data_IF_358911809671
#
_entry.id   IF_358911809671
#
_cell.length_a   1.000
_cell.length_b   1.000
_cell.length_c   1.000
_cell.angle_alpha   90.00
_cell.angle_beta   90.00
_cell.angle_gamma   90.00
#
_symmetry.space_group_name_H-M   'P 1'
#
loop_
_entity.id
_entity.type
_entity.pdbx_description
1 polymer ?
#
# COMPACT_ATOMS: atom_id res chain seq x y z
N UNK A 1 -1.30 -4.72 7.46
CA UNK A 1 -2.10 -3.81 7.08
C UNK A 1 -3.64 -3.91 6.31
N UNK A 2 -3.55 -4.06 5.40
CA UNK A 2 -4.53 -4.74 4.43
C UNK A 2 -5.53 -5.57 5.72
N UNK A 3 -4.49 -6.91 5.41
CA UNK A 3 -5.08 -8.04 6.05
C UNK A 3 -5.76 -7.53 8.23
N UNK A 4 -5.60 -6.20 8.99
CA UNK A 4 -6.14 -5.87 10.36
C UNK A 4 -7.44 -5.01 9.77
N UNK A 5 -7.11 -4.23 8.68
CA UNK A 5 -8.14 -3.64 8.67
C UNK A 5 -9.84 -3.85 8.97
N UNK A 6 -9.94 -5.22 8.42
CA UNK A 6 -11.12 -5.32 8.86
C UNK A 6 -11.39 -5.86 10.40
N UNK A 7 -10.54 -6.28 10.69
CA UNK A 7 -10.75 -6.25 12.57
C UNK A 7 -10.83 -4.65 13.11
N UNK A 8 -10.26 -3.77 12.53
CA UNK A 8 -10.43 -2.31 13.08
C UNK A 8 -11.72 -2.00 12.76
N UNK A 9 -12.38 -2.01 11.26
CA UNK A 9 -13.32 -1.56 11.05
C UNK A 9 -14.65 -2.16 12.06
N UNK A 10 -14.59 -3.48 12.37
CA UNK A 10 -15.31 -4.41 13.51
C UNK A 10 -15.55 -3.60 14.62
N UNK A 11 -14.36 -3.69 15.41
CA UNK A 11 -14.12 -3.01 16.53
C UNK A 11 -14.96 -1.61 16.83
N UNK A 12 -14.48 -0.75 15.56
CA UNK A 12 -14.82 0.33 15.52
C UNK A 12 -16.43 0.70 15.13
N UNK A 13 -16.68 -0.16 14.80
CA UNK A 13 -18.49 -0.76 14.21
C UNK A 13 -19.27 -0.15 13.36
N UNK A 14 -18.13 -0.15 12.29
CA UNK A 14 -17.91 0.44 10.56
C UNK A 14 -18.50 -0.39 10.44
N UNK A 15 -19.55 -0.41 9.68
CA UNK A 15 -20.32 -1.43 8.54
C UNK A 15 -20.12 -1.08 7.01
N UNK A 16 -19.97 -2.02 5.94
CA UNK A 16 -19.79 -1.50 4.63
C UNK A 16 -21.12 -0.78 4.40
N UNK A 17 -21.27 -0.55 2.75
CA UNK A 17 -20.09 -0.37 2.23
C UNK A 17 -19.23 0.91 2.20
N UNK A 18 -17.75 0.67 1.81
CA UNK A 18 -17.12 1.92 2.18
C UNK A 18 -16.47 2.53 1.13
N UNK A 19 -15.70 3.52 1.25
CA UNK A 19 -14.98 4.29 -0.23
C UNK A 19 -13.43 4.35 0.23
N UNK A 20 -12.93 3.69 -0.92
CA UNK A 20 -11.52 3.42 -0.43
C UNK A 20 -10.73 4.49 -1.19
N UNK A 21 -10.08 5.10 -0.10
CA UNK A 21 -8.92 6.22 -0.89
C UNK A 21 -7.35 5.89 -0.63
N UNK A 22 -7.02 5.54 -1.71
CA UNK A 22 -5.52 5.54 -1.86
C UNK A 22 -4.79 6.65 -2.42
N UNK A 23 -3.55 7.04 -1.65
CA UNK A 23 -2.79 7.82 -1.84
C UNK A 23 -0.90 7.34 -1.76
N UNK A 24 -0.61 7.81 -3.06
CA UNK A 24 1.12 7.26 -3.00
C UNK A 24 1.24 5.17 -2.45
N UNK A 25 1.82 5.09 -1.12
CA UNK A 25 1.85 4.06 -0.98
C UNK A 25 0.55 3.29 -0.38
N UNK A 26 -0.19 4.04 0.11
CA UNK A 26 -1.50 3.18 0.26
C UNK A 26 -2.83 2.96 -0.61
N UNK A 27 -1.94 3.02 -2.07
CA UNK A 27 -2.77 2.56 -3.35
C UNK A 27 -2.34 0.83 -2.67
N UNK A 28 -1.54 0.18 -2.61
CA UNK A 28 -0.97 -1.12 -2.41
C UNK A 28 -2.60 -2.13 -1.39
N UNK A 29 -2.18 -0.84 -0.34
CA UNK A 29 -2.99 -1.51 0.50
C UNK A 29 -4.56 -1.21 0.76
N UNK A 30 -4.91 -0.26 -0.51
CA UNK A 30 -6.59 -0.17 -0.77
C UNK A 30 -6.96 -1.49 -1.80
N UNK A 31 -6.08 -1.90 -2.45
CA UNK A 31 -6.16 -3.13 -3.54
C UNK A 31 -6.37 -4.41 -2.89
N UNK A 32 -5.16 -4.50 -1.71
CA UNK A 32 -5.17 -5.04 -0.84
C UNK A 32 -6.12 -5.67 -0.09
N UNK A 33 -7.12 -4.71 0.05
CA UNK A 33 -8.46 -4.66 1.42
C UNK A 33 -9.27 -4.81 -0.20
N UNK A 34 -9.72 -4.10 -1.08
CA UNK A 34 -10.47 -4.54 -2.01
C UNK A 34 -10.82 -6.20 -2.32
N UNK A 35 -9.53 -6.60 -2.72
CA UNK A 35 -8.96 -8.37 -3.46
C UNK A 35 -9.58 -9.28 -1.99
N UNK A 36 -9.50 -8.65 -0.54
CA UNK A 36 -9.62 -9.64 0.74
C UNK A 36 -10.98 -9.38 0.79
N UNK A 37 -11.95 -8.30 0.69
CA UNK A 37 -12.86 -8.08 1.28
C UNK A 37 -14.13 -8.05 0.29
N UNK A 38 -14.04 -8.29 -1.16
CA UNK A 38 -14.72 -8.50 -2.08
C UNK A 38 -15.33 -6.83 -2.46
N UNK A 39 -15.75 -7.02 -4.13
CA UNK A 39 -16.47 -5.87 -4.14
C UNK A 39 -17.63 -5.37 -3.44
N UNK A 40 -18.65 -6.11 -3.46
CA UNK A 40 -19.77 -5.73 -2.79
C UNK A 40 -19.74 -4.85 -1.71
N UNK A 41 -18.85 -4.54 -0.84
CA UNK A 41 -18.65 -4.45 0.39
C UNK A 41 -17.74 -3.00 0.08
N UNK A 42 -17.84 -2.75 -0.99
CA UNK A 42 -17.00 -1.57 -1.71
C UNK A 42 -17.83 -0.59 -2.61
N UNK A 43 -18.17 0.72 -2.06
CA UNK A 43 -18.90 1.68 -2.68
C UNK A 43 -18.27 2.56 -4.26
N UNK A 44 -17.00 2.56 -3.90
CA UNK A 44 -15.94 3.56 -5.17
C UNK A 44 -14.46 3.00 -4.33
N UNK A 45 -13.49 3.58 -5.07
CA UNK A 45 -12.05 3.48 -4.81
C UNK A 45 -11.20 4.29 -5.76
N UNK A 46 -10.82 5.79 -5.00
CA UNK A 46 -10.27 6.59 -5.57
C UNK A 46 -8.75 6.85 -5.44
N UNK A 47 -7.74 6.72 -6.54
CA UNK A 47 -6.01 6.42 -6.22
C UNK A 47 -5.55 8.14 -6.73
N UNK A 48 -5.25 8.30 -5.89
CA UNK A 48 -4.04 9.67 -6.22
C UNK A 48 -2.66 9.25 -6.05
N UNK A 49 -2.08 9.45 -7.07
CA UNK A 49 -0.45 9.73 -7.51
C UNK A 49 -0.17 7.78 -6.75
N UNK A 50 -0.99 7.38 -6.71
CA UNK A 50 -0.71 5.96 -5.90
C UNK A 50 0.16 5.00 -6.33
N UNK A 51 0.91 3.87 -5.69
CA UNK A 51 1.87 2.81 -5.80
C UNK A 51 1.09 1.90 -6.50
N UNK A 52 1.57 1.42 -7.48
CA UNK A 52 1.25 -0.16 -8.14
C UNK A 52 2.11 -0.80 -7.87
N UNK A 53 1.80 -2.38 -7.96
CA UNK A 53 2.77 -3.53 -7.74
C UNK A 53 3.83 -3.22 -8.67
N UNK A 54 3.68 -2.75 -9.87
CA UNK A 54 4.94 -2.58 -10.67
C UNK A 54 6.31 -1.50 -10.70
N UNK A 55 5.58 -0.51 -9.64
CA UNK A 55 6.32 0.98 -9.48
C UNK A 55 7.52 0.77 -8.91
N UNK A 56 7.95 0.03 -8.64
CA UNK A 56 9.65 -0.17 -8.06
C UNK A 56 10.65 -0.82 -9.31
N UNK A 57 9.90 -1.57 -10.35
CA UNK A 57 10.89 -2.05 -11.19
C UNK A 57 10.89 -0.81 -12.20
N UNK A 58 9.01 0.14 -12.37
CA UNK A 58 9.06 1.37 -13.44
C UNK A 58 10.24 2.26 -12.65
N UNK A 59 9.93 3.04 -11.46
CA UNK A 59 10.89 3.91 -11.07
C UNK A 59 12.41 2.87 -10.80
N UNK A 60 13.23 3.00 -11.93
CA UNK A 60 14.35 2.58 -11.37
C UNK A 60 15.05 4.03 -10.89
N UNK A 61 14.90 4.57 -9.56
CA UNK A 61 15.55 5.68 -9.20
C UNK A 61 17.15 5.10 -9.11
N UNK A 62 17.95 5.93 -9.35
CA UNK A 62 19.29 5.52 -8.88
C UNK A 62 19.42 5.67 -7.29
N UNK A 63 19.73 4.34 -6.68
CA UNK A 63 19.75 4.09 -5.59
C UNK A 63 21.39 4.77 -4.62
N UNK A 64 22.00 5.97 -5.59
CA UNK A 64 23.01 6.12 -5.33
C UNK A 64 22.65 7.23 -3.81
N UNK A 65 21.86 8.10 -3.86
CA UNK A 65 21.08 8.35 -2.70
C UNK A 65 21.40 7.54 -1.37
N UNK A 66 20.50 6.36 -1.41
CA UNK A 66 19.96 5.74 -0.16
C UNK A 66 21.44 5.20 -0.23
N UNK A 67 22.35 4.44 -1.13
CA UNK A 67 23.27 3.93 -1.03
C UNK A 67 24.28 4.85 -0.19
N UNK A 68 24.46 6.12 -0.52
CA UNK A 68 25.70 6.92 0.12
C UNK A 68 25.08 7.45 1.60
N UNK A 69 23.55 7.17 1.66
CA UNK A 69 23.37 7.30 3.52
C UNK A 69 23.63 6.28 4.01
N UNK A 70 23.20 4.88 3.56
CA UNK A 70 23.64 3.85 3.97
C UNK A 70 25.31 3.06 4.34
N UNK A 71 26.24 3.81 3.62
CA UNK A 71 27.56 3.98 3.52
C UNK A 71 27.87 2.49 2.93
N UNK A 72 28.80 2.76 2.27
CA UNK A 72 29.85 0.86 2.21
C UNK A 72 29.43 0.20 2.87
N UNK A 73 28.71 -0.98 2.83
CA UNK A 73 28.48 -1.96 3.42
C UNK A 73 29.80 -2.80 3.38
N UNK A 74 30.71 -2.64 3.71
CA UNK A 74 31.97 -4.22 3.95
C UNK A 74 31.22 -5.72 4.19
N UNK A 75 31.06 -5.85 2.86
CA UNK A 75 30.92 -7.55 3.37
C UNK A 75 32.04 -8.26 4.03
N UNK A 76 31.33 -8.41 5.24
CA UNK A 76 32.00 -9.29 6.21
C UNK A 76 31.68 -10.73 5.63
N UNK A 77 33.02 -10.96 5.03
CA UNK A 77 33.56 -12.66 4.81
C UNK A 77 33.33 -13.86 5.88
#
# INVERSE_FOLDING_TARGET
MAAELPGVLRAAQISPSYILVGHSYSGLIVRGFLAATGADAIAGMMLLDANQENMQHQRRLPFSTIQALCGERKRLL
#
